data_IF_577883363430
#
_entry.id   IF_577883363430
#
_cell.length_a   1.000
_cell.length_b   1.000
_cell.length_c   1.000
_cell.angle_alpha   90.00
_cell.angle_beta   90.00
_cell.angle_gamma   90.00
#
_symmetry.space_group_name_H-M   'P 1'
#
loop_
_entity.id
_entity.type
_entity.pdbx_description
1 polymer ?
#
# COMPACT_ATOMS: atom_id res chain seq x y z
N UNK A 1 -1.38 -10.69 48.09
CA UNK A 1 -0.59 -9.49 47.67
C UNK A 1 -0.40 -9.21 46.39
N UNK A 2 -0.94 -8.21 45.36
CA UNK A 2 -0.84 -8.13 43.85
C UNK A 2 0.70 -8.26 43.89
N UNK A 3 1.30 -9.00 42.50
CA UNK A 3 2.84 -8.57 42.39
C UNK A 3 2.95 -7.13 41.70
N UNK A 4 3.63 -6.49 42.77
CA UNK A 4 3.85 -4.72 42.06
C UNK A 4 4.30 -4.70 40.69
N UNK A 5 3.18 -3.37 40.14
CA UNK A 5 3.36 -3.62 38.80
C UNK A 5 4.48 -4.28 37.61
N UNK A 6 6.18 -3.23 38.00
CA UNK A 6 6.99 -3.71 37.69
C UNK A 6 7.34 -5.66 37.29
N UNK A 7 6.91 -6.11 38.85
CA UNK A 7 7.48 -7.60 38.95
C UNK A 7 6.71 -8.01 37.84
N UNK A 8 5.23 -8.07 37.64
CA UNK A 8 4.18 -8.70 37.28
C UNK A 8 4.90 -8.63 35.33
N UNK A 9 5.38 -7.09 35.06
CA UNK A 9 5.91 -7.00 33.47
C UNK A 9 6.39 -7.64 33.32
N UNK A 10 7.83 -7.70 34.19
CA UNK A 10 9.05 -8.26 33.86
C UNK A 10 8.61 -10.14 33.59
N UNK A 11 7.75 -10.51 34.64
CA UNK A 11 7.25 -11.96 34.40
C UNK A 11 6.71 -12.15 32.96
N UNK A 12 5.46 -11.16 32.96
CA UNK A 12 4.79 -11.50 31.38
C UNK A 12 5.90 -11.50 30.49
N UNK A 13 6.64 -10.30 30.44
CA UNK A 13 7.92 -10.15 29.23
C UNK A 13 8.63 -11.78 28.82
N UNK A 14 9.25 -11.95 30.33
CA UNK A 14 9.81 -13.43 30.06
C UNK A 14 8.75 -14.47 29.65
N UNK A 15 7.44 -14.49 29.52
CA UNK A 15 6.72 -15.02 29.10
C UNK A 15 6.09 -14.99 27.72
N UNK A 16 6.47 -13.74 27.66
CA UNK A 16 6.59 -13.57 26.10
C UNK A 16 7.79 -13.81 25.06
N UNK A 17 8.75 -13.50 25.85
CA UNK A 17 10.25 -14.24 25.22
C UNK A 17 10.31 -15.95 25.37
N UNK A 18 9.78 -16.35 26.36
CA UNK A 18 9.51 -18.03 25.97
C UNK A 18 8.81 -18.02 24.60
N UNK A 19 7.41 -17.63 24.51
CA UNK A 19 6.81 -17.81 23.45
C UNK A 19 7.67 -18.05 22.16
N UNK A 20 8.32 -16.48 21.85
CA UNK A 20 8.91 -16.18 21.20
C UNK A 20 9.95 -17.38 20.08
N UNK A 21 10.82 -18.14 21.46
CA UNK A 21 12.15 -18.82 21.30
C UNK A 21 11.21 -20.27 21.20
N UNK A 22 9.79 -20.47 21.08
CA UNK A 22 8.70 -21.18 20.97
C UNK A 22 8.85 -22.65 22.28
N UNK A 23 9.17 -22.10 23.55
CA UNK A 23 9.33 -22.96 25.22
C UNK A 23 7.59 -22.95 25.00
N UNK A 24 7.53 -23.87 25.95
CA UNK A 24 5.98 -24.30 26.64
C UNK A 24 5.52 -23.21 27.91
N UNK A 25 4.77 -22.76 27.73
CA UNK A 25 4.35 -21.60 28.33
C UNK A 25 3.00 -21.78 29.34
N UNK A 26 2.57 -22.68 30.45
CA UNK A 26 1.23 -22.15 30.84
C UNK A 26 0.81 -21.28 31.39
N UNK A 27 -0.73 -21.08 31.24
CA UNK A 27 -1.46 -20.20 31.65
C UNK A 27 -1.20 -19.43 32.61
N UNK A 28 -0.62 -20.07 33.66
CA UNK A 28 -0.04 -19.59 34.92
C UNK A 28 1.16 -18.34 34.94
N UNK A 29 1.98 -18.68 33.81
CA UNK A 29 3.31 -17.78 33.42
C UNK A 29 3.03 -16.62 33.23
N UNK A 30 1.46 -15.87 33.10
CA UNK A 30 1.31 -14.15 32.73
C UNK A 30 0.42 -14.05 34.24
N UNK A 31 0.77 -12.81 34.24
CA UNK A 31 -0.11 -11.61 35.32
C UNK A 31 -1.37 -11.26 34.20
N UNK A 32 -2.23 -11.58 35.09
CA UNK A 32 -4.10 -11.16 34.44
C UNK A 32 -4.56 -10.35 35.18
N UNK A 33 -3.37 -8.38 34.99
CA UNK A 33 -4.63 -7.72 35.69
C UNK A 33 -4.52 -6.10 34.22
N UNK A 34 -5.58 -5.57 35.04
CA UNK A 34 -5.72 -4.28 33.75
C UNK A 34 -4.74 -3.54 33.76
N UNK A 35 -3.67 -3.70 34.95
CA UNK A 35 -2.50 -2.59 34.70
C UNK A 35 -1.62 -3.18 34.14
N UNK A 36 -1.52 -4.26 34.16
CA UNK A 36 -0.37 -5.40 33.43
C UNK A 36 -0.71 -5.56 31.89
N UNK A 37 -1.99 -5.31 31.08
CA UNK A 37 -2.54 -4.97 29.95
C UNK A 37 -2.23 -3.45 29.14
N UNK A 38 -2.37 -2.52 29.98
CA UNK A 38 -1.95 -1.00 30.27
C UNK A 38 -0.56 -0.78 29.72
N UNK A 39 0.55 -1.00 30.94
CA UNK A 39 1.61 -1.22 30.89
C UNK A 39 2.15 -2.07 29.46
N UNK A 40 1.64 -3.35 29.16
CA UNK A 40 2.28 -4.01 27.65
C UNK A 40 1.82 -3.04 26.71
N UNK A 41 0.69 -2.72 26.73
CA UNK A 41 0.51 -1.65 25.60
C UNK A 41 1.57 -0.56 25.17
N UNK A 42 1.37 0.47 26.41
CA UNK A 42 2.26 1.46 26.29
C UNK A 42 3.80 0.97 26.02
N UNK A 43 4.52 -0.59 26.68
CA UNK A 43 5.72 -0.77 25.76
C UNK A 43 6.17 -0.75 24.79
N UNK A 44 4.67 -1.27 24.35
CA UNK A 44 4.68 -1.81 22.54
C UNK A 44 4.80 -0.33 21.84
N UNK A 45 3.96 0.49 22.36
CA UNK A 45 3.64 1.64 21.36
C UNK A 45 5.55 2.80 21.96
N UNK A 46 5.23 3.26 22.91
CA UNK A 46 7.01 3.32 23.25
C UNK A 46 8.11 2.46 22.79
N UNK A 47 8.46 1.20 22.15
CA UNK A 47 9.09 0.51 21.41
C UNK A 47 9.18 1.04 20.26
N UNK A 48 7.73 0.45 19.10
CA UNK A 48 7.59 0.89 17.97
C UNK A 48 8.22 2.72 17.60
N UNK A 49 7.58 3.09 18.81
CA UNK A 49 8.21 4.76 18.61
C UNK A 49 9.48 4.77 18.35
N UNK A 50 10.40 4.48 19.79
CA UNK A 50 11.69 4.32 19.69
C UNK A 50 11.94 3.57 18.33
N UNK A 51 11.73 2.27 17.91
CA UNK A 51 12.22 2.11 16.32
C UNK A 51 12.16 2.38 15.19
N UNK A 52 10.94 3.15 14.71
CA UNK A 52 10.74 4.09 13.92
C UNK A 52 11.69 5.53 14.25
N UNK A 53 11.86 5.58 15.10
CA UNK A 53 12.67 7.14 15.01
C UNK A 53 14.36 6.69 15.23
N UNK A 54 14.77 5.29 15.22
CA UNK A 54 16.36 4.88 14.62
C UNK A 54 16.21 4.72 13.21
N UNK A 55 15.31 4.55 12.65
CA UNK A 55 14.90 4.16 11.13
C UNK A 55 14.88 5.41 10.18
N UNK A 56 14.51 6.40 11.32
CA UNK A 56 14.30 8.43 10.75
C UNK A 56 15.62 8.86 10.36
N UNK A 57 15.37 9.29 9.03
CA UNK A 57 17.01 10.00 8.14
C UNK A 57 16.97 11.50 8.38
N UNK A 58 17.87 12.27 8.45
CA UNK A 58 18.44 13.25 9.00
C UNK A 58 17.16 14.22 7.78
N UNK A 59 16.70 14.86 8.75
CA UNK A 59 15.38 15.46 8.15
C UNK A 59 13.94 15.57 7.89
N UNK A 60 13.74 14.04 8.35
CA UNK A 60 12.58 13.67 8.31
C UNK A 60 11.68 14.26 9.21
N UNK A 61 10.15 14.42 9.18
CA UNK A 61 9.04 15.35 10.36
C UNK A 61 8.25 14.02 10.75
N UNK A 62 8.18 15.02 11.91
CA UNK A 62 7.18 14.05 12.58
C UNK A 62 6.09 14.50 12.30
N UNK A 63 5.03 13.44 11.76
CA UNK A 63 3.87 13.64 11.41
C UNK A 63 2.84 12.69 12.50
N UNK A 64 1.75 13.03 13.34
CA UNK A 64 1.25 13.18 14.37
C UNK A 64 0.28 12.52 14.00
N UNK A 65 -0.36 12.24 12.81
CA UNK A 65 -1.49 11.79 12.13
C UNK A 65 -0.86 10.39 11.76
N UNK A 66 0.07 9.80 11.89
CA UNK A 66 -0.01 8.42 12.01
C UNK A 66 0.03 7.57 13.63
N UNK A 67 -0.53 8.62 14.45
CA UNK A 67 -1.58 8.02 15.82
C UNK A 67 -3.08 7.37 15.66
N UNK A 68 -3.31 8.46 14.01
CA UNK A 68 -4.70 7.79 13.70
C UNK A 68 -4.40 6.19 13.19
N UNK A 69 -3.03 5.91 12.40
CA UNK A 69 -3.05 4.96 11.72
C UNK A 69 -2.80 3.78 13.31
N UNK A 70 -2.31 3.63 14.23
CA UNK A 70 -1.90 3.13 15.27
C UNK A 70 -3.04 2.98 16.13
N UNK A 71 -4.02 3.69 16.19
CA UNK A 71 -5.12 3.66 16.94
C UNK A 71 -6.04 2.43 16.36
N UNK A 72 -6.33 2.97 14.65
CA UNK A 72 -6.62 1.55 13.78
C UNK A 72 -6.08 0.01 14.04
N UNK A 73 -4.90 0.21 14.05
CA UNK A 73 -3.84 -1.08 13.90
C UNK A 73 -4.49 -2.23 15.80
N UNK A 74 -4.34 -1.10 16.50
CA UNK A 74 -4.45 -1.93 17.89
C UNK A 74 -6.00 -2.38 18.30
N UNK A 75 -7.02 -1.32 17.64
CA UNK A 75 -8.46 -1.88 17.48
C UNK A 75 -8.94 -3.11 16.52
N UNK A 76 -7.94 -3.06 15.37
CA UNK A 76 -7.71 -4.50 14.77
C UNK A 76 -7.28 -5.67 15.64
N UNK A 77 -6.25 -5.41 16.28
CA UNK A 77 -5.70 -6.01 16.94
C UNK A 77 -6.63 -6.83 18.50
N UNK A 78 -7.56 -5.66 19.23
CA UNK A 78 -8.19 -6.13 19.88
C UNK A 78 -9.26 -7.00 19.49
N UNK A 79 -9.86 -6.57 18.24
CA UNK A 79 -10.82 -7.13 17.83
C UNK A 79 -10.74 -8.27 16.90
N UNK A 80 -9.42 -8.76 16.65
CA UNK A 80 -8.85 -10.44 16.28
C UNK A 80 -8.65 -10.96 17.75
N UNK A 81 -8.13 -10.64 18.64
CA UNK A 81 -8.20 -11.43 19.79
C UNK A 81 -9.90 -11.36 20.62
N UNK A 82 -10.98 -10.56 20.30
CA UNK A 82 -11.96 -10.75 20.97
C UNK A 82 -13.01 -11.73 19.80
N UNK A 83 -12.37 -11.79 18.72
CA UNK A 83 -12.61 -12.79 17.78
C UNK A 83 -12.53 -14.23 18.23
N UNK A 84 -11.30 -14.44 18.45
CA UNK A 84 -10.69 -15.52 18.78
C UNK A 84 -10.99 -16.38 20.17
N UNK A 85 -11.00 -14.84 21.08
CA UNK A 85 -11.72 -15.44 22.58
C UNK A 85 -13.06 -15.95 22.40
N UNK A 86 -14.14 -15.04 21.87
CA UNK A 86 -15.19 -15.48 21.43
C UNK A 86 -15.76 -17.07 20.59
N UNK A 87 -14.63 -17.14 19.63
CA UNK A 87 -14.77 -18.47 19.15
C UNK A 87 -13.86 -19.63 20.14
N UNK A 88 -13.21 -19.37 21.29
CA UNK A 88 -12.94 -20.30 21.94
C UNK A 88 -13.82 -20.76 23.25
N UNK A 89 -14.55 -19.70 23.63
CA UNK A 89 -15.94 -20.18 24.35
C UNK A 89 -17.01 -18.44 24.49
N UNK A 90 -17.91 -18.66 24.68
CA UNK A 90 -19.09 -17.14 25.03
C UNK A 90 -18.30 -16.45 26.31
N UNK A 91 -17.74 -17.22 27.16
CA UNK A 91 -17.65 -16.64 28.45
C UNK A 91 -15.83 -16.39 28.56
N UNK A 92 -15.09 -16.64 27.60
CA UNK A 92 -13.73 -16.44 27.27
C UNK A 92 -13.59 -14.92 27.55
N UNK A 93 -12.49 -14.93 28.40
CA UNK A 93 -12.05 -13.23 28.99
C UNK A 93 -10.97 -13.30 27.79
N UNK A 94 -11.11 -12.21 27.22
CA UNK A 94 -9.82 -11.60 26.04
C UNK A 94 -8.99 -11.12 26.42
N UNK A 95 -9.00 -11.07 27.85
CA UNK A 95 -7.85 -10.38 28.69
C UNK A 95 -6.56 -10.98 28.45
N UNK A 96 -7.40 -12.38 28.73
CA UNK A 96 -6.13 -13.67 28.68
C UNK A 96 -5.73 -14.07 27.52
N UNK A 97 -6.12 -13.67 26.27
CA UNK A 97 -5.20 -13.26 25.20
C UNK A 97 -4.73 -12.64 25.14
N UNK A 98 -5.04 -11.32 25.07
CA UNK A 98 -4.00 -10.27 25.03
C UNK A 98 -3.05 -9.92 26.05
N UNK A 99 -2.88 -10.25 27.05
CA UNK A 99 -1.75 -10.25 27.58
C UNK A 99 -0.48 -11.14 27.23
N UNK A 100 -0.41 -12.25 27.00
CA UNK A 100 0.60 -13.09 26.40
C UNK A 100 0.59 -12.92 24.85
N UNK A 101 -0.35 -12.31 24.13
CA UNK A 101 0.04 -11.45 23.07
C UNK A 101 0.91 -10.41 22.71
N UNK A 102 0.42 -9.12 23.40
CA UNK A 102 1.47 -7.96 24.19
C UNK A 102 2.66 -8.28 24.53
N UNK A 103 2.87 -9.63 25.15
CA UNK A 103 3.92 -9.57 25.98
C UNK A 103 5.12 -10.22 25.15
N UNK A 104 4.64 -10.99 24.00
CA UNK A 104 5.27 -11.79 22.71
C UNK A 104 5.45 -10.19 21.74
N UNK A 105 4.75 -9.57 21.48
CA UNK A 105 4.94 -8.60 20.62
C UNK A 105 5.68 -7.92 20.67
N UNK A 106 6.71 -6.89 21.31
CA UNK A 106 7.63 -5.93 21.75
C UNK A 106 8.36 -7.26 20.80
N UNK A 107 9.01 -8.50 21.19
CA UNK A 107 10.03 -9.28 20.60
C UNK A 107 9.81 -9.69 19.10
N UNK A 108 8.58 -10.12 18.43
CA UNK A 108 7.80 -10.03 17.50
C UNK A 108 8.46 -9.07 16.12
N UNK A 109 8.02 -7.55 17.34
CA UNK A 109 8.69 -6.31 16.63
C UNK A 109 9.97 -6.04 15.87
N UNK A 110 11.19 -6.35 17.25
CA UNK A 110 12.38 -6.08 17.29
C UNK A 110 13.13 -7.50 15.91
N UNK A 111 12.32 -8.56 15.86
CA UNK A 111 12.94 -9.74 15.48
C UNK A 111 12.62 -8.79 13.69
N UNK A 112 11.46 -8.82 13.52
CA UNK A 112 11.16 -8.41 12.03
C UNK A 112 12.03 -7.11 11.95
N UNK A 113 11.71 -5.96 12.64
CA UNK A 113 12.88 -4.85 12.22
C UNK A 113 13.99 -5.25 11.83
N UNK A 114 14.48 -5.80 12.80
CA UNK A 114 16.30 -5.89 12.44
C UNK A 114 16.60 -7.44 11.75
N UNK A 115 15.29 -8.10 11.45
CA UNK A 115 15.56 -8.58 9.76
C UNK A 115 15.09 -8.22 8.65
N UNK A 116 14.49 -7.02 8.58
CA UNK A 116 14.24 -5.90 7.16
C UNK A 116 15.38 -5.83 6.98
N UNK A 117 16.49 -5.44 7.31
CA UNK A 117 17.21 -4.96 6.90
C UNK A 117 18.68 -6.12 6.49
N UNK A 118 18.05 -7.24 6.49
CA UNK A 118 19.15 -8.50 6.22
C UNK A 118 19.25 -8.22 4.97
N UNK A 119 20.38 -8.46 4.03
CA UNK A 119 20.27 -8.49 2.52
C UNK A 119 19.68 -10.16 2.02
N UNK A 120 19.86 -10.93 2.74
CA UNK A 120 19.47 -12.67 2.62
C UNK A 120 17.63 -12.63 2.51
N UNK A 121 17.53 -11.51 3.62
CA UNK A 121 15.80 -11.16 3.00
C UNK A 121 15.18 -10.49 2.37
N UNK A 122 16.17 -9.11 2.37
CA UNK A 122 15.56 -8.61 0.93
C UNK A 122 15.81 -8.95 -0.85
N UNK A 123 16.85 -9.74 -0.61
CA UNK A 123 16.85 -10.67 -2.10
C UNK A 123 15.95 -11.35 -2.39
N UNK A 124 15.01 -11.95 -1.07
CA UNK A 124 13.91 -12.95 -1.25
C UNK A 124 12.45 -12.65 -0.92
N UNK A 125 11.92 -11.28 -1.09
CA UNK A 125 10.74 -10.79 -0.73
C UNK A 125 9.71 -12.59 0.00
N UNK A 126 9.22 -12.86 -1.23
CA UNK A 126 7.87 -13.71 -1.44
C UNK A 126 8.57 -14.74 -0.05
N UNK A 127 9.56 -15.41 0.08
CA UNK A 127 9.78 -16.54 1.05
C UNK A 127 10.08 -15.53 2.42
N UNK A 128 10.42 -14.46 2.58
CA UNK A 128 10.86 -13.54 3.58
C UNK A 128 9.13 -13.92 4.29
N UNK A 129 8.06 -13.45 3.39
CA UNK A 129 6.59 -12.92 4.04
C UNK A 129 6.07 -14.77 4.22
N UNK A 130 6.19 -15.89 3.37
CA UNK A 130 6.03 -17.28 3.04
C UNK A 130 6.80 -17.43 4.76
N UNK A 131 7.69 -17.61 5.12
CA UNK A 131 8.42 -18.18 6.10
C UNK A 131 7.77 -17.13 7.62
N UNK A 132 7.68 -16.16 7.54
CA UNK A 132 7.23 -14.50 8.43
C UNK A 132 6.00 -15.32 9.04
N UNK A 133 4.74 -15.67 7.73
CA UNK A 133 3.86 -16.09 8.32
C UNK A 133 3.53 -17.13 9.04
N UNK A 134 4.11 -17.94 8.36
CA UNK A 134 4.17 -19.53 8.56
C UNK A 134 4.93 -19.15 10.59
N UNK A 135 5.70 -18.80 10.51
CA UNK A 135 6.21 -18.08 12.23
C UNK A 135 5.36 -17.70 12.99
N UNK A 136 4.37 -16.93 12.31
CA UNK A 136 3.28 -16.06 13.11
C UNK A 136 2.12 -17.39 13.19
N UNK A 137 1.56 -17.67 12.48
CA UNK A 137 0.54 -18.99 12.48
C UNK A 137 1.44 -20.14 13.85
N UNK A 138 2.36 -20.20 13.85
CA UNK A 138 3.12 -21.07 14.92
C UNK A 138 2.80 -20.40 16.42
N UNK A 139 3.12 -19.38 16.05
CA UNK A 139 3.00 -18.46 17.72
C UNK A 139 1.74 -17.84 17.96
N UNK A 140 1.06 -17.74 16.84
CA UNK A 140 -0.35 -17.68 17.44
C UNK A 140 -0.91 -19.23 17.97
N UNK A 141 -0.49 -19.89 17.72
CA UNK A 141 -1.06 -21.69 18.47
C UNK A 141 -0.91 -21.80 19.75
N UNK A 142 0.82 -21.22 19.61
CA UNK A 142 1.00 -21.07 21.46
C UNK A 142 0.63 -19.63 21.81
N UNK A 143 0.75 -18.70 21.76
CA UNK A 143 0.20 -17.73 22.04
C UNK A 143 -1.77 -18.40 22.69
N UNK A 144 -2.68 -18.69 21.94
CA UNK A 144 -3.78 -19.56 22.14
C UNK A 144 -3.60 -20.42 23.11
N UNK A 145 -2.77 -21.72 23.77
CA UNK A 145 -2.50 -22.67 24.45
C UNK A 145 -2.08 -22.05 25.45
N UNK A 146 -1.25 -20.35 25.74
CA UNK A 146 -0.37 -20.22 26.56
C UNK A 146 -1.66 -19.34 27.75
N UNK A 147 -2.99 -18.89 26.37
CA UNK A 147 -4.01 -17.91 27.18
C UNK A 147 -5.11 -18.77 27.73
N UNK A 148 -5.40 -20.31 27.28
CA UNK A 148 -6.17 -21.12 27.70
C UNK A 148 -6.23 -22.48 28.11
N UNK A 149 -5.13 -22.75 28.08
CA UNK A 149 -4.08 -23.85 28.14
C UNK A 149 -4.56 -25.35 27.64
N UNK A 150 -5.91 -25.02 26.73
CA UNK A 150 -6.57 -25.90 26.03
C UNK A 150 -7.23 -25.39 24.74
N UNK A 151 -6.70 -25.70 23.57
CA UNK A 151 -6.91 -25.30 22.18
C UNK A 151 -8.72 -26.03 21.81
N UNK A 152 -9.68 -24.97 21.35
CA UNK A 152 -10.48 -25.63 20.50
C UNK A 152 -10.69 -25.15 19.08
N UNK A 153 -10.46 -26.27 18.41
CA UNK A 153 -11.00 -26.08 17.19
C UNK A 153 -11.37 -24.98 16.23
N UNK A 154 -12.05 -24.69 16.81
CA UNK A 154 -13.20 -23.21 16.19
C UNK A 154 -11.80 -21.88 16.39
N UNK A 155 -11.55 -22.02 17.57
CA UNK A 155 -10.30 -21.12 17.91
C UNK A 155 -9.16 -21.02 17.38
N UNK A 156 -8.66 -22.25 16.98
CA UNK A 156 -7.67 -22.46 15.92
C UNK A 156 -8.01 -21.48 14.60
N UNK A 157 -9.23 -22.53 14.06
CA UNK A 157 -9.65 -22.06 12.63
C UNK A 157 -9.94 -20.09 12.68
N UNK A 158 -9.86 -19.59 13.36
CA UNK A 158 -10.53 -18.64 13.31
C UNK A 158 -9.26 -17.43 13.62
N UNK A 159 -8.44 -17.94 14.56
CA UNK A 159 -6.91 -17.33 14.87
C UNK A 159 -5.83 -17.78 13.53
N UNK A 160 -5.78 -18.82 12.53
CA UNK A 160 -5.23 -18.76 11.56
C UNK A 160 -5.97 -18.02 10.07
N UNK A 161 -7.19 -17.70 10.58
CA UNK A 161 -8.30 -17.13 9.45
C UNK A 161 -7.40 -15.50 9.69
N UNK A 162 -7.73 -15.17 10.38
CA UNK A 162 -7.10 -13.40 10.96
C UNK A 162 -5.63 -13.27 10.90
N UNK A 163 -4.50 -14.53 10.99
CA UNK A 163 -3.27 -14.52 10.74
C UNK A 163 -3.02 -14.47 8.99
N UNK A 164 -3.81 -15.17 8.44
CA UNK A 164 -3.65 -14.97 7.21
C UNK A 164 -4.30 -13.53 6.02
N UNK A 165 -5.41 -13.10 6.62
CA UNK A 165 -6.12 -11.82 6.48
C UNK A 165 -5.48 -10.56 6.68
N UNK A 166 -4.56 -10.86 7.95
CA UNK A 166 -3.97 -9.92 8.44
C UNK A 166 -3.18 -8.62 7.44
N UNK A 167 -2.42 -9.56 6.39
CA UNK A 167 -1.56 -8.97 5.58
C UNK A 167 -2.13 -8.05 4.62
N UNK A 168 -3.79 -8.54 4.14
CA UNK A 168 -4.50 -7.77 2.85
C UNK A 168 -5.33 -6.84 3.83
N UNK A 169 -5.97 -7.26 4.85
CA UNK A 169 -6.82 -5.85 5.67
C UNK A 169 -5.55 -4.82 5.78
N UNK A 170 -4.41 -4.76 6.33
CA UNK A 170 -3.44 -3.95 6.78
C UNK A 170 -2.95 -3.13 5.04
N UNK A 171 -2.81 -3.74 4.09
CA UNK A 171 -2.60 -2.93 2.74
C UNK A 171 -4.08 -2.70 2.73
N UNK A 172 -5.18 -3.19 2.20
CA UNK A 172 -6.11 -2.28 2.00
C UNK A 172 -6.50 -0.61 2.41
N UNK A 173 -6.25 -1.07 3.84
CA UNK A 173 -6.43 0.01 4.83
C UNK A 173 -5.51 0.87 4.61
N UNK A 174 -4.89 1.07 3.96
CA UNK A 174 -3.20 1.61 4.01
C UNK A 174 -2.83 2.56 5.05
N UNK A 175 -2.72 1.18 6.35
CA UNK A 175 -2.25 2.05 7.51
C UNK A 175 -1.11 2.11 8.01
N UNK A 176 -0.32 3.30 7.17
CA UNK A 176 0.84 3.81 7.93
C UNK A 176 0.83 4.20 9.24
N UNK A 177 1.65 3.57 10.11
CA UNK A 177 1.95 3.88 11.32
C UNK A 177 3.41 4.47 11.55
N UNK A 178 4.33 5.16 10.37
CA UNK A 178 5.27 6.09 10.57
C UNK A 178 4.79 7.09 10.65
N UNK A 179 5.63 7.27 12.38
CA UNK A 179 5.54 8.62 12.91
C UNK A 179 7.12 9.66 11.98
N UNK A 180 8.19 8.92 12.04
CA UNK A 180 8.97 9.64 11.05
C UNK A 180 9.19 9.63 9.67
N UNK A 181 8.50 10.12 8.27
CA UNK A 181 8.45 10.58 7.12
C UNK A 181 9.60 11.43 6.55
N UNK A 182 10.30 10.40 5.57
CA UNK A 182 11.25 11.31 5.34
C UNK A 182 11.06 12.47 4.18
N UNK A 183 11.91 13.40 4.17
CA UNK A 183 11.60 14.21 2.67
C UNK A 183 12.47 13.23 1.97
N UNK A 184 11.54 12.47 1.33
CA UNK A 184 11.79 11.54 0.09
C UNK A 184 11.64 12.31 -0.93
N UNK A 185 12.30 13.06 -1.52
CA UNK A 185 13.03 13.86 -2.78
C UNK A 185 13.66 13.23 -3.45
N UNK A 186 13.24 11.73 -4.07
CA UNK A 186 13.18 11.40 -4.92
C UNK A 186 12.32 9.43 -5.48
N UNK A 187 11.67 9.77 -5.05
CA UNK A 187 10.11 9.07 -6.37
C UNK A 187 9.37 10.24 -6.05
N UNK A 188 8.98 10.81 -7.45
CA UNK A 188 7.95 11.68 -7.23
C UNK A 188 7.99 12.91 -6.92
N UNK A 189 8.23 13.74 -8.13
CA UNK A 189 8.95 15.20 -7.76
C UNK A 189 7.18 15.76 -7.49
N UNK A 190 6.25 14.94 -6.36
CA UNK A 190 4.89 15.39 -6.08
C UNK A 190 5.33 16.24 -4.80
N UNK A 191 5.93 17.16 -4.94
CA UNK A 191 5.45 19.15 -4.59
C UNK A 191 4.62 18.60 -5.54
N UNK A 192 3.13 18.86 -5.01
CA UNK A 192 1.91 19.42 -4.83
C UNK A 192 2.47 20.83 -5.48
N UNK A 193 2.76 21.51 -6.03
CA UNK A 193 2.71 22.80 -6.18
C UNK A 193 0.92 22.88 -7.32
N UNK A 194 -0.01 22.80 -6.49
CA UNK A 194 -1.39 22.81 -6.55
C UNK A 194 -1.64 24.17 -7.62
N UNK A 195 -0.64 24.97 -7.82
CA UNK A 195 -0.49 26.35 -8.60
C UNK A 195 0.13 25.98 -9.79
N UNK A 196 0.37 25.03 -10.01
CA UNK A 196 0.78 24.58 -11.78
C UNK A 196 -0.29 23.59 -12.09
N UNK A 197 -0.72 22.49 -11.07
CA UNK A 197 -1.62 21.49 -11.66
C UNK A 197 -2.85 22.53 -12.13
N UNK A 198 -3.67 23.71 -11.23
CA UNK A 198 -4.86 23.98 -12.03
C UNK A 198 -4.38 24.34 -12.76
N UNK A 199 -3.81 25.49 -13.41
CA UNK A 199 -3.42 26.14 -14.74
C UNK A 199 -3.48 24.93 -15.94
N UNK A 200 -2.37 24.07 -15.28
CA UNK A 200 -1.76 23.28 -16.52
C UNK A 200 -3.39 22.17 -16.99
N UNK A 201 -4.24 21.91 -16.18
CA UNK A 201 -5.74 21.88 -16.62
C UNK A 201 -6.71 22.40 -17.35
N UNK A 202 -6.82 23.91 -17.11
CA UNK A 202 -7.48 24.94 -17.61
C UNK A 202 -6.75 25.24 -18.83
N UNK A 203 -5.49 24.93 -19.34
CA UNK A 203 -5.19 24.67 -20.53
C UNK A 203 -5.11 23.87 -21.48
N UNK A 204 -5.65 22.65 -20.91
CA UNK A 204 -5.86 21.44 -21.49
C UNK A 204 -6.68 22.01 -23.10
N UNK A 205 -8.07 22.36 -23.16
CA UNK A 205 -8.47 22.98 -24.09
C UNK A 205 -8.10 23.44 -25.39
N UNK A 206 -7.31 24.38 -24.78
CA UNK A 206 -6.18 24.99 -25.97
C UNK A 206 -4.85 24.21 -26.28
N UNK A 207 -4.99 23.24 -25.60
CA UNK A 207 -3.05 22.41 -25.80
C UNK A 207 -3.47 21.33 -26.77
N UNK A 208 -5.03 21.06 -26.82
CA UNK A 208 -5.64 19.99 -27.78
C UNK A 208 -5.88 20.61 -29.14
N UNK A 209 -6.32 21.70 -28.93
CA UNK A 209 -6.77 22.16 -30.20
C UNK A 209 -5.38 22.63 -30.90
N UNK A 210 -3.94 23.02 -30.33
CA UNK A 210 -3.09 23.48 -30.37
C UNK A 210 -2.15 21.97 -31.71
N UNK A 211 -2.88 20.79 -30.89
CA UNK A 211 -2.29 19.01 -31.23
C UNK A 211 -2.64 18.93 -32.38
N UNK A 212 -3.95 19.24 -32.27
CA UNK A 212 -5.03 19.33 -33.57
C UNK A 212 -4.35 19.73 -35.09
N UNK A 213 -4.19 21.16 -34.56
CA UNK A 213 -4.10 21.94 -35.45
C UNK A 213 -3.06 21.58 -36.64
N UNK A 214 -2.09 20.96 -35.84
CA UNK A 214 -0.61 20.24 -36.29
C UNK A 214 -1.05 19.74 -37.20
N UNK A 215 -1.91 18.73 -36.81
CA UNK A 215 -2.42 17.27 -38.16
C UNK A 215 -2.68 17.73 -39.63
N UNK A 216 -2.29 17.25 -40.44
CA UNK A 216 -2.62 17.39 -41.69
C UNK A 216 -3.69 17.36 -42.23
N UNK A 217 -4.38 17.96 -42.66
CA UNK A 217 -6.27 18.14 -43.18
C UNK A 217 -6.11 16.46 -44.72
N UNK A 218 -7.04 16.41 -44.66
CA UNK A 218 -8.01 15.46 -45.81
C UNK A 218 -7.17 16.18 -47.22
N UNK A 219 -7.02 14.94 -48.01
CA UNK A 219 -6.12 15.73 -49.45
C UNK A 219 -7.25 14.87 -50.31
N UNK A 220 -8.06 15.81 -51.72
CA UNK A 220 -8.94 15.12 -52.43
C UNK A 220 -8.45 14.06 -53.20
N UNK A 221 -9.15 13.04 -53.33
CA UNK A 221 -9.11 12.03 -53.86
C UNK A 221 -7.90 10.92 -53.54
N UNK A 222 -7.36 11.10 -52.18
CA UNK A 222 -6.54 9.59 -51.35
C UNK A 222 -7.07 9.41 -50.23
N UNK A 223 -7.90 8.91 -49.68
CA UNK A 223 -8.25 8.43 -48.35
C UNK A 223 -6.95 8.19 -47.39
N UNK A 224 -6.98 9.16 -46.33
CA UNK A 224 -5.52 8.85 -45.32
C UNK A 224 -6.04 8.22 -44.00
N UNK A 225 -4.76 7.73 -43.41
CA UNK A 225 -5.12 7.46 -42.83
C UNK A 225 -4.60 8.35 -41.24
N UNK A 226 -5.60 8.47 -39.79
CA UNK A 226 -5.26 9.55 -38.77
C UNK A 226 -5.07 8.28 -37.17
N UNK A 227 -4.52 8.92 -36.78
CA UNK A 227 -4.03 8.19 -36.07
C UNK A 227 -4.23 9.08 -34.12
N UNK A 228 -4.57 8.19 -33.11
CA UNK A 228 -4.74 8.92 -32.14
C UNK A 228 -4.42 7.90 -30.94
N UNK A 229 -3.54 8.30 -30.85
CA UNK A 229 -3.00 7.27 -29.35
C UNK A 229 -3.14 8.08 -27.43
N UNK A 230 -4.02 7.21 -26.95
CA UNK A 230 -4.20 7.86 -25.71
C UNK A 230 -3.53 6.77 -24.33
N UNK A 231 -2.53 7.30 -23.67
CA UNK A 231 -2.05 6.54 -22.90
C UNK A 231 -2.85 7.62 -21.22
N UNK A 232 -3.68 6.86 -19.92
CA UNK A 232 -4.75 7.17 -19.65
C UNK A 232 -3.84 6.84 -17.86
N UNK A 233 -2.94 6.05 -17.55
CA UNK A 233 -1.90 6.38 -16.30
C UNK A 233 -0.81 6.90 -17.05
N UNK A 234 -0.16 7.69 -15.44
CA UNK A 234 0.80 8.25 -15.76
C UNK A 234 1.95 7.99 -14.83
N UNK A 235 1.48 6.53 -13.81
CA UNK A 235 2.44 6.44 -12.88
C UNK A 235 3.69 5.88 -13.36
N UNK A 236 4.29 4.75 -14.34
CA UNK A 236 5.36 4.08 -14.70
C UNK A 236 5.53 4.55 -16.18
N UNK A 237 5.29 5.27 -16.58
CA UNK A 237 5.69 5.73 -17.30
C UNK A 237 5.47 4.56 -19.25
N UNK A 238 5.28 3.33 -18.62
CA UNK A 238 4.84 2.02 -19.79
C UNK A 238 3.99 2.64 -20.50
N UNK A 239 2.41 3.03 -20.13
CA UNK A 239 1.83 3.04 -21.73
C UNK A 239 1.90 4.59 -22.02
N UNK A 240 2.63 5.61 -22.00
CA UNK A 240 3.02 6.19 -22.29
C UNK A 240 4.18 5.71 -23.87
N UNK A 241 5.37 4.98 -23.33
CA UNK A 241 6.00 4.22 -24.21
C UNK A 241 5.09 3.66 -25.67
N UNK A 242 4.43 2.97 -24.86
CA UNK A 242 3.05 1.66 -25.83
C UNK A 242 2.48 2.59 -26.59
N UNK A 243 1.84 3.53 -26.18
CA UNK A 243 0.80 4.72 -27.24
C UNK A 243 2.01 5.22 -28.49
N UNK A 244 3.31 6.03 -28.18
CA UNK A 244 4.59 6.31 -29.00
C UNK A 244 5.12 4.99 -29.69
N UNK A 245 5.25 4.21 -29.54
CA UNK A 245 5.55 2.76 -30.20
C UNK A 245 4.42 2.44 -31.24
N UNK A 246 2.68 2.55 -30.80
CA UNK A 246 2.25 2.44 -31.78
C UNK A 246 1.87 3.59 -32.92
N UNK A 247 1.88 4.99 -32.13
CA UNK A 247 2.11 6.07 -33.50
C UNK A 247 3.30 5.87 -34.43
N UNK A 248 4.21 5.73 -33.77
CA UNK A 248 5.49 5.30 -34.99
C UNK A 248 5.31 4.00 -35.90
N UNK A 249 4.83 2.74 -35.43
CA UNK A 249 4.09 1.70 -36.21
C UNK A 249 3.33 2.12 -37.44
N UNK A 250 1.74 2.88 -37.10
CA UNK A 250 1.31 3.50 -37.86
C UNK A 250 1.78 4.78 -38.75
N UNK A 251 2.73 5.27 -38.16
CA UNK A 251 3.35 6.25 -38.87
C UNK A 251 3.95 5.84 -40.40
N UNK A 252 5.07 4.27 -39.81
CA UNK A 252 5.86 3.87 -41.16
C UNK A 252 5.24 2.65 -42.23
N UNK A 253 3.65 2.35 -41.32
CA UNK A 253 2.68 1.69 -42.18
C UNK A 253 1.42 2.05 -43.02
N UNK A 254 1.56 2.81 -42.98
CA UNK A 254 0.19 3.56 -43.31
C UNK A 254 0.07 5.92 -43.23
N UNK A 255 1.31 6.24 -43.19
CA UNK A 255 1.88 7.08 -44.13
C UNK A 255 1.11 8.52 -42.93
N UNK A 256 0.62 8.06 -41.38
CA UNK A 256 0.04 8.69 -40.68
C UNK A 256 0.72 9.42 -39.63
N UNK A 257 2.25 9.96 -40.18
CA UNK A 257 3.22 10.38 -38.82
C UNK A 257 2.72 12.04 -38.83
N UNK A 258 2.29 12.53 -39.72
CA UNK A 258 1.84 13.90 -39.86
C UNK A 258 0.22 14.17 -39.61
N UNK A 259 -0.75 12.57 -39.51
CA UNK A 259 -2.43 12.94 -39.10
C UNK A 259 -1.98 12.12 -37.93
N UNK A 260 -1.00 12.11 -36.87
CA UNK A 260 -1.27 11.47 -35.67
C UNK A 260 -1.73 12.91 -34.20
N UNK A 261 -2.15 12.71 -33.65
CA UNK A 261 -2.21 12.92 -32.32
C UNK A 261 -2.36 12.16 -31.13
N UNK A 262 -1.33 12.18 -30.13
CA UNK A 262 -1.15 11.82 -28.72
C UNK A 262 -1.89 12.56 -27.54
N UNK A 263 -2.74 11.68 -26.46
CA UNK A 263 -2.78 12.23 -25.75
C UNK A 263 -2.14 11.36 -24.31
N UNK A 264 -1.73 12.11 -23.77
CA UNK A 264 -0.67 11.20 -22.55
C UNK A 264 -0.32 11.59 -20.82
N UNK A 265 -1.00 10.77 -20.10
CA UNK A 265 -0.54 11.10 -19.04
C UNK A 265 0.83 10.60 -18.59
N UNK A 266 1.53 11.25 -18.18
CA UNK A 266 3.45 10.78 -17.34
C UNK A 266 3.41 11.87 -16.59
N UNK A 267 4.01 11.21 -15.31
CA UNK A 267 4.36 12.28 -14.02
C UNK A 267 5.52 12.91 -14.72
N UNK A 268 6.37 12.18 -14.98
CA UNK A 268 7.85 12.86 -15.43
C UNK A 268 8.01 14.20 -16.74
N UNK A 269 6.49 14.27 -17.49
CA UNK A 269 6.35 15.20 -18.55
C UNK A 269 5.07 15.66 -18.71
N UNK A 270 4.72 16.45 -18.08
CA UNK A 270 3.42 17.03 -18.42
C UNK A 270 3.09 17.64 -18.97
N UNK A 271 4.05 18.28 -19.88
CA UNK A 271 4.55 19.21 -20.79
C UNK A 271 4.04 18.51 -22.11
N UNK A 272 4.87 18.05 -22.68
CA UNK A 272 5.37 17.65 -24.31
C UNK A 272 3.95 17.55 -24.69
N UNK A 273 2.72 16.75 -24.23
CA UNK A 273 1.33 15.96 -24.76
C UNK A 273 0.40 16.90 -23.85
N UNK A 274 -0.87 16.86 -25.14
CA UNK A 274 -2.61 16.67 -23.80
C UNK A 274 -2.56 15.92 -23.17
N UNK A 275 -3.21 16.42 -21.90
CA UNK A 275 -3.41 15.30 -20.69
C UNK A 275 -4.67 14.07 -21.41
N UNK A 276 -4.33 13.31 -21.07
CA UNK A 276 -5.06 11.68 -21.55
C UNK A 276 -6.39 11.69 -20.51
N UNK A 277 -7.35 12.81 -20.46
CA UNK A 277 -8.78 13.02 -20.15
C UNK A 277 -9.95 12.60 -20.72
N UNK A 278 -10.67 11.77 -20.21
CA UNK A 278 -11.81 11.82 -21.08
C UNK A 278 -12.33 12.80 -22.42
N UNK A 279 -12.60 13.76 -20.85
CA UNK A 279 -13.28 15.07 -21.91
C UNK A 279 -12.17 15.69 -23.09
N UNK A 280 -10.69 15.65 -22.95
CA UNK A 280 -9.87 15.82 -24.11
C UNK A 280 -10.10 14.98 -25.02
N UNK A 281 -10.30 13.95 -25.16
CA UNK A 281 -10.19 12.67 -25.83
C UNK A 281 -11.77 12.69 -26.98
N UNK A 282 -12.35 13.16 -26.16
CA UNK A 282 -14.27 13.73 -26.94
C UNK A 282 -13.58 14.91 -27.78
N UNK A 283 -13.16 16.04 -27.48
CA UNK A 283 -12.73 16.94 -27.96
C UNK A 283 -11.59 17.15 -28.80
N UNK A 284 -11.00 16.04 -29.01
CA UNK A 284 -9.52 15.97 -29.75
C UNK A 284 -10.68 15.11 -30.85
N UNK A 285 -11.16 13.87 -30.54
CA UNK A 285 -11.93 13.59 -31.65
C UNK A 285 -12.64 14.19 -32.62
N UNK A 286 -13.53 15.74 -31.76
CA UNK A 286 -14.42 16.58 -32.49
C UNK A 286 -13.52 17.18 -33.44
N UNK A 287 -12.45 17.47 -32.83
CA UNK A 287 -11.79 18.60 -33.84
C UNK A 287 -11.04 18.09 -34.76
N UNK A 288 -10.52 16.25 -34.45
CA UNK A 288 -10.14 15.84 -35.38
C UNK A 288 -11.01 15.48 -37.01
N UNK A 289 -12.52 15.40 -37.20
CA UNK A 289 -13.35 14.66 -37.25
C UNK A 289 -13.46 15.97 -38.62
N UNK A 290 -13.06 17.44 -38.09
CA UNK A 290 -12.91 18.51 -38.87
C UNK A 290 -12.01 18.76 -39.42
N UNK A 291 -10.80 18.00 -39.64
CA UNK A 291 -9.90 18.03 -40.33
C UNK A 291 -9.87 16.65 -41.15
N UNK A 292 -10.71 15.70 -41.07
CA UNK A 292 -10.66 14.15 -42.06
C UNK A 292 -12.13 14.19 -43.15
N UNK A 293 -11.76 13.50 -44.10
CA UNK A 293 -13.10 13.24 -44.69
C UNK A 293 -13.95 12.08 -44.47
N UNK A 294 -14.34 12.20 -43.78
CA UNK A 294 -15.09 11.09 -42.45
C UNK A 294 -15.91 9.88 -43.10
N UNK A 295 -16.14 9.91 -44.81
CA UNK A 295 -16.92 9.05 -45.60
C UNK A 295 -15.61 8.27 -45.92
N UNK A 296 -14.09 8.44 -46.24
CA UNK A 296 -13.51 8.01 -46.76
C UNK A 296 -12.32 8.30 -46.05
N UNK A 297 -11.76 8.75 -44.89
CA UNK A 297 -10.51 8.37 -44.33
C UNK A 297 -10.50 7.39 -43.07
N UNK A 298 -9.73 6.97 -42.62
CA UNK A 298 -9.70 5.92 -41.24
C UNK A 298 -9.30 6.39 -40.25
N UNK A 299 -10.23 6.55 -38.97
CA UNK A 299 -9.41 6.72 -37.45
C UNK A 299 -8.94 6.05 -36.84
N UNK A 300 -8.05 5.35 -36.42
CA UNK A 300 -7.33 4.46 -35.97
C UNK A 300 -7.15 5.09 -33.93
N UNK A 301 -7.71 4.28 -33.04
CA UNK A 301 -7.74 5.27 -31.93
C UNK A 301 -7.04 4.02 -31.46
N UNK A 302 -5.91 4.13 -30.71
CA UNK A 302 -5.08 3.25 -29.45
C UNK A 302 -5.48 3.84 -27.97
N UNK A 303 -5.93 2.84 -27.16
CA UNK A 303 -6.10 3.15 -25.79
C UNK A 303 -5.02 2.06 -25.03
N UNK A 304 -4.27 2.66 -24.07
CA UNK A 304 -3.71 1.95 -22.95
C UNK A 304 -3.48 2.97 -21.44
N UNK A 305 -3.66 1.87 -20.64
CA UNK A 305 -4.12 1.88 -19.43
C UNK A 305 -4.69 0.78 -18.47
N UNK A 306 -4.52 1.37 -17.06
CA UNK A 306 -4.64 0.17 -16.00
C UNK A 306 -6.31 0.49 -16.01
#
# INVERSE_FOLDING_TARGET
>A
MSEGLRAGLLRNLAGGFALLVLRRTPPESFVRSFDQLLALLLLNLALWAGLDTLHAEAGSQLMLDALYGWACYLLLGFFACALVARAHSRDADTRALLIPALAVSPYVLGLFWLSADLSRVRARPVLAILVGLLYLIVLSLRVLHAAYGSVRTRSVITALALVVLAPVALETLDLDTRLWVGDESQETDDSDDSSTVEPLLYDQPARIAAAVARVTPEQPGSPGVYFVGFAGNGDEGVFKHEALFAEQVFADHFDSGDRSIELLNDVADRDSYPLATVTGLQQALRLLASRMNTEQDVLVLTLTSH
#
